data_IF_320208994858
#
_entry.id   IF_320208994858
#
_cell.length_a   1.000
_cell.length_b   1.000
_cell.length_c   1.000
_cell.angle_alpha   90.00
_cell.angle_beta   90.00
_cell.angle_gamma   90.00
#
_symmetry.space_group_name_H-M   'P 1'
#
loop_
_entity.id
_entity.type
_entity.pdbx_description
1 polymer ?
#
# COMPACT_ATOMS: atom_id res chain seq x y z
N UNK A 1 17.49 -2.05 30.45
CA UNK A 1 16.87 -3.38 31.19
C UNK A 1 16.43 -4.78 30.53
N UNK A 2 17.10 -5.73 30.89
CA UNK A 2 16.79 -6.71 29.89
C UNK A 2 15.50 -7.52 29.30
N UNK A 3 14.48 -6.67 30.37
CA UNK A 3 12.78 -6.92 30.34
C UNK A 3 12.79 -5.88 29.05
N UNK A 4 12.97 -5.11 29.23
CA UNK A 4 12.72 -3.97 28.61
C UNK A 4 13.26 -4.29 27.14
N UNK A 5 14.37 -4.88 26.88
CA UNK A 5 14.80 -5.16 25.71
C UNK A 5 14.18 -6.52 24.79
N UNK A 6 13.80 -7.35 26.51
CA UNK A 6 12.69 -8.35 25.58
C UNK A 6 11.84 -7.65 24.91
N UNK A 7 11.01 -6.88 25.71
CA UNK A 7 9.65 -6.68 25.30
C UNK A 7 9.94 -5.58 24.15
N UNK A 8 10.68 -4.62 23.48
CA UNK A 8 11.19 -3.91 22.56
C UNK A 8 11.28 -5.01 21.06
N UNK A 9 12.02 -6.58 21.06
CA UNK A 9 12.09 -6.99 20.89
C UNK A 9 10.97 -8.07 20.15
N UNK A 10 10.39 -8.47 21.12
CA UNK A 10 9.08 -8.69 20.69
C UNK A 10 7.67 -8.04 20.00
N UNK A 11 8.19 -6.52 20.34
CA UNK A 11 7.57 -5.36 19.54
C UNK A 11 7.68 -5.59 18.26
N UNK A 12 9.08 -4.90 17.94
CA UNK A 12 9.91 -5.08 16.78
C UNK A 12 9.09 -6.58 15.83
N UNK A 13 9.05 -7.92 16.37
CA UNK A 13 8.83 -8.51 15.53
C UNK A 13 7.41 -8.55 14.87
N UNK A 14 6.68 -8.13 16.05
CA UNK A 14 4.98 -8.30 15.74
C UNK A 14 4.92 -7.29 14.70
N UNK A 15 5.25 -6.00 15.12
CA UNK A 15 4.82 -4.97 13.87
C UNK A 15 5.74 -5.33 12.60
N UNK A 16 6.70 -6.08 12.48
CA UNK A 16 7.40 -6.22 11.06
C UNK A 16 6.56 -7.27 10.23
N UNK A 17 5.70 -7.82 11.19
CA UNK A 17 4.24 -8.74 10.25
C UNK A 17 3.45 -7.73 9.92
N UNK A 18 3.22 -6.52 10.45
CA UNK A 18 2.33 -5.55 9.75
C UNK A 18 2.54 -4.91 8.15
N UNK A 19 1.33 -4.57 7.51
CA UNK A 19 2.00 -3.13 6.62
C UNK A 19 2.42 -2.44 6.82
N UNK A 20 2.56 -1.56 6.00
CA UNK A 20 3.62 -0.35 6.43
C UNK A 20 2.93 0.86 7.00
N UNK A 21 1.33 1.31 6.17
CA UNK A 21 0.33 2.29 7.19
C UNK A 21 -0.03 1.76 8.74
N UNK A 22 -0.15 0.62 8.89
CA UNK A 22 -0.08 -0.22 10.38
C UNK A 22 0.78 -0.21 11.40
N UNK A 23 2.01 -0.09 10.72
CA UNK A 23 3.14 -0.04 11.61
C UNK A 23 3.22 1.34 12.02
N UNK A 24 3.04 2.33 10.70
CA UNK A 24 3.21 3.93 10.75
C UNK A 24 2.42 3.94 11.72
N UNK A 25 0.91 4.16 11.73
CA UNK A 25 -0.16 4.13 12.59
C UNK A 25 0.32 3.64 14.18
N UNK A 26 0.44 2.43 14.59
CA UNK A 26 1.10 2.19 15.52
C UNK A 26 2.31 3.02 16.25
N UNK A 27 3.05 3.69 15.54
CA UNK A 27 4.73 4.43 16.15
C UNK A 27 4.08 5.55 16.18
N UNK A 28 2.85 6.21 15.48
CA UNK A 28 2.66 7.46 15.46
C UNK A 28 2.09 7.88 17.09
N UNK A 29 1.37 6.82 17.55
CA UNK A 29 0.90 6.89 18.90
C UNK A 29 1.01 6.31 20.19
N UNK A 30 2.65 5.96 19.79
CA UNK A 30 3.82 5.67 20.73
C UNK A 30 4.19 6.79 20.92
N UNK A 31 4.70 6.77 22.66
CA UNK A 31 5.48 8.04 23.09
C UNK A 31 7.45 7.91 22.11
N UNK A 32 7.62 9.09 22.66
CA UNK A 32 8.89 9.59 21.56
C UNK A 32 10.26 8.56 21.75
N UNK A 33 10.92 8.38 22.85
CA UNK A 33 11.27 7.34 23.16
C UNK A 33 11.14 6.08 22.81
N UNK A 34 10.10 5.49 22.89
CA UNK A 34 9.45 3.69 22.47
C UNK A 34 9.39 4.26 20.77
N UNK A 35 8.90 5.19 20.24
CA UNK A 35 8.91 4.95 18.79
C UNK A 35 10.45 5.37 18.26
N UNK A 36 11.20 5.83 18.80
CA UNK A 36 12.72 6.04 18.06
C UNK A 36 13.43 4.57 18.53
N UNK A 37 13.21 3.95 19.63
CA UNK A 37 14.31 2.71 19.95
C UNK A 37 13.42 1.55 18.77
N UNK A 38 12.15 1.32 18.83
CA UNK A 38 11.71 0.80 17.99
C UNK A 38 12.01 0.93 15.92
N UNK A 39 11.73 1.93 16.19
CA UNK A 39 12.13 2.22 14.65
C UNK A 39 13.54 2.29 14.14
N UNK A 40 14.61 1.74 15.63
CA UNK A 40 16.01 1.80 15.23
C UNK A 40 16.51 0.22 15.46
N UNK A 41 15.40 -1.10 15.81
CA UNK A 41 15.53 -2.25 15.70
C UNK A 41 14.56 -2.68 14.74
N UNK A 42 13.94 -2.32 13.46
CA UNK A 42 13.14 -2.94 12.36
C UNK A 42 14.10 -2.93 11.56
N UNK A 43 13.70 -4.10 10.79
CA UNK A 43 14.58 -4.20 9.30
C UNK A 43 14.74 -2.90 8.51
N UNK A 44 16.29 -2.52 7.94
CA UNK A 44 16.54 -1.88 7.55
C UNK A 44 15.92 -0.96 6.25
N UNK A 45 14.96 -1.83 5.47
CA UNK A 45 14.36 -1.62 4.97
C UNK A 45 12.58 -0.96 5.29
N UNK A 46 12.57 -1.57 6.04
CA UNK A 46 10.79 -0.90 6.80
C UNK A 46 11.76 0.47 7.47
N UNK A 47 12.71 0.52 8.45
CA UNK A 47 12.78 1.79 8.60
C UNK A 47 12.98 2.53 7.56
N UNK A 48 13.47 2.62 6.35
CA UNK A 48 13.45 3.48 5.73
C UNK A 48 12.39 3.98 4.95
N UNK A 49 10.51 2.89 4.78
CA UNK A 49 9.70 3.36 4.27
C UNK A 49 9.08 4.01 5.63
N UNK A 50 9.05 3.68 6.58
CA UNK A 50 8.47 4.13 7.60
C UNK A 50 8.99 5.72 7.80
N UNK A 51 10.33 5.74 8.07
CA UNK A 51 10.83 6.74 8.08
C UNK A 51 10.45 8.50 6.61
N UNK A 52 10.14 7.41 5.61
CA UNK A 52 9.72 8.16 4.41
C UNK A 52 8.08 8.61 4.47
N UNK A 53 7.33 7.47 5.24
CA UNK A 53 5.96 7.73 5.63
C UNK A 53 5.52 8.74 6.28
N UNK A 54 6.68 9.51 7.32
CA UNK A 54 6.36 9.98 8.66
C UNK A 54 7.39 11.45 8.26
N UNK A 55 7.18 11.90 6.74
CA UNK A 55 8.14 12.67 5.97
C UNK A 55 6.36 13.49 5.15
N UNK A 56 5.46 12.67 5.19
CA UNK A 56 4.26 13.37 4.51
C UNK A 56 3.15 13.57 5.64
N UNK A 57 2.53 15.25 5.61
CA UNK A 57 1.48 15.73 6.38
C UNK A 57 0.61 14.11 6.55
N UNK A 58 0.60 14.57 8.30
CA UNK A 58 -0.74 13.78 9.09
C UNK A 58 -1.96 13.18 8.32
N UNK A 59 -2.19 14.22 7.84
CA UNK A 59 -3.65 14.05 6.66
C UNK A 59 -3.43 13.65 5.22
N UNK A 60 -2.32 13.44 5.06
CA UNK A 60 -1.92 12.74 3.39
C UNK A 60 -2.03 11.40 3.22
N UNK A 61 -2.33 11.24 2.12
CA UNK A 61 -2.46 9.57 1.30
C UNK A 61 -0.85 9.00 1.02
N UNK A 62 -0.12 9.66 1.41
CA UNK A 62 1.25 9.23 1.37
C UNK A 62 1.54 8.67 3.20
N UNK A 63 0.86 9.30 4.11
CA UNK A 63 1.41 8.91 5.63
C UNK A 63 0.32 7.50 5.85
N UNK A 64 -0.51 7.65 5.49
CA UNK A 64 -1.62 6.46 5.27
C UNK A 64 -1.72 5.28 4.24
N UNK A 65 -0.40 5.08 2.95
CA UNK A 65 -0.46 4.56 2.04
C UNK A 65 0.35 3.21 2.41
N UNK A 66 -0.07 2.12 1.52
CA UNK A 66 0.44 0.78 1.74
C UNK A 66 1.60 0.73 0.52
N UNK A 67 2.99 0.17 0.81
CA UNK A 67 3.91 0.16 -0.20
C UNK A 67 3.99 -1.42 -0.45
N UNK A 68 3.00 -2.03 -0.10
CA UNK A 68 3.33 -3.76 -0.73
C UNK A 68 2.16 -3.99 -1.93
N UNK A 69 2.28 -3.51 -2.65
CA UNK A 69 1.04 -3.59 -3.90
C UNK A 69 1.85 -4.40 -5.18
N UNK A 70 1.01 -4.79 -6.42
CA UNK A 70 1.40 -5.71 -7.15
C UNK A 70 1.24 -4.60 -8.23
N UNK A 71 2.48 -4.15 -9.43
CA UNK A 71 2.28 -3.44 -10.57
C UNK A 71 3.30 -4.31 -11.68
N UNK A 72 2.41 -4.58 -12.47
CA UNK A 72 2.49 -5.41 -14.22
C UNK A 72 2.07 -4.38 -14.73
N UNK A 73 3.63 -4.14 -16.14
CA UNK A 73 3.41 -3.96 -17.20
C UNK A 73 1.87 -3.94 -18.09
N UNK A 74 1.48 -2.68 -18.67
CA UNK A 74 0.27 -3.03 -19.46
C UNK A 74 0.23 -3.68 -20.56
N UNK A 75 1.78 -3.74 -21.51
CA UNK A 75 2.02 -4.64 -22.09
C UNK A 75 2.24 -6.21 -22.52
N UNK A 76 1.89 -6.62 -20.89
CA UNK A 76 2.12 -8.18 -20.61
C UNK A 76 0.65 -8.72 -20.98
N UNK A 77 0.89 -10.01 -21.09
CA UNK A 77 -0.10 -10.90 -20.68
C UNK A 77 -0.42 -11.96 -19.40
N UNK A 78 -1.63 -12.46 -19.56
CA UNK A 78 -2.20 -13.73 -18.59
C UNK A 78 -1.05 -14.37 -17.60
N UNK A 79 -0.30 -15.03 -19.33
CA UNK A 79 0.59 -15.75 -19.01
C UNK A 79 2.09 -15.19 -18.02
N UNK A 80 2.30 -14.36 -18.68
CA UNK A 80 3.81 -13.17 -17.68
C UNK A 80 3.18 -12.78 -16.55
N UNK A 81 2.14 -12.52 -16.42
CA UNK A 81 1.20 -12.10 -14.97
C UNK A 81 1.97 -13.06 -13.93
N UNK A 82 1.19 -14.45 -14.46
CA UNK A 82 0.73 -15.49 -13.71
C UNK A 82 2.61 -16.02 -13.31
N UNK A 83 3.18 -16.00 -14.67
CA UNK A 83 4.72 -16.36 -14.03
C UNK A 83 5.19 -15.58 -13.32
N UNK A 84 5.42 -14.17 -13.24
CA UNK A 84 5.96 -13.02 -12.59
C UNK A 84 5.71 -13.29 -10.56
N UNK A 85 3.96 -13.56 -10.88
CA UNK A 85 3.63 -13.64 -9.24
C UNK A 85 4.13 -14.86 -9.13
N UNK A 86 4.57 -16.07 -9.19
CA UNK A 86 5.16 -17.12 -9.08
C UNK A 86 6.03 -17.40 -8.52
N UNK A 87 7.30 -16.58 -9.37
CA UNK A 87 8.85 -16.08 -8.90
C UNK A 87 9.21 -15.00 -8.37
N UNK A 88 8.40 -13.80 -8.36
CA UNK A 88 9.23 -12.93 -7.67
C UNK A 88 8.85 -12.93 -6.63
N UNK A 89 10.03 -12.75 -5.32
CA UNK A 89 10.00 -12.54 -3.90
C UNK A 89 9.89 -11.31 -3.67
N UNK A 90 9.21 -10.20 -4.82
CA UNK A 90 8.74 -9.24 -4.47
C UNK A 90 7.21 -9.25 -4.52
N UNK A 91 6.17 -9.59 -4.82
CA UNK A 91 4.73 -9.99 -4.48
C UNK A 91 4.70 -10.33 -3.14
N UNK A 92 3.66 -9.35 -2.84
CA UNK A 92 3.22 -9.22 -1.03
C UNK A 92 2.11 -10.49 -1.29
N UNK A 93 2.39 -11.22 0.28
CA UNK A 93 1.38 -12.93 0.12
C UNK A 93 0.01 -12.45 0.29
N UNK A 94 -0.27 -11.28 0.42
CA UNK A 94 -1.67 -10.53 0.66
C UNK A 94 -1.74 -9.80 -1.10
N UNK A 95 -2.94 -10.07 -2.04
CA UNK A 95 -3.07 -8.63 -2.93
C UNK A 95 -4.32 -9.30 -3.10
N UNK A 96 -5.18 -8.44 -3.89
CA UNK A 96 -6.25 -8.17 -4.32
C UNK A 96 -7.01 -7.45 -5.80
N UNK A 97 -5.47 -7.25 -6.03
CA UNK A 97 -6.04 -6.11 -7.50
C UNK A 97 -4.01 -5.91 -8.05
N UNK A 98 -3.82 -5.82 -9.41
CA UNK A 98 -3.03 -5.80 -9.62
C UNK A 98 -3.26 -4.37 -10.98
N UNK A 99 -2.54 -3.18 -10.96
CA UNK A 99 -1.99 -1.97 -11.46
C UNK A 99 -1.10 -2.03 -12.32
N UNK A 100 -1.73 -1.91 -13.85
CA UNK A 100 -1.01 -2.21 -14.89
C UNK A 100 -0.34 -0.58 -15.39
N UNK A 101 0.77 -0.66 -15.26
CA UNK A 101 1.34 0.76 -15.39
C UNK A 101 2.60 0.44 -16.99
N UNK A 102 2.70 1.93 -17.73
CA UNK A 102 2.98 2.16 -18.59
C UNK A 102 4.84 2.35 -18.41
N UNK A 103 5.34 2.32 -19.50
CA UNK A 103 6.58 2.08 -19.21
C UNK A 103 7.30 3.53 -18.28
N UNK A 104 6.81 4.27 -18.16
CA UNK A 104 7.24 5.50 -17.12
C UNK A 104 6.96 5.33 -15.68
N UNK A 105 5.94 4.01 -15.56
CA UNK A 105 5.05 3.74 -13.88
C UNK A 105 4.47 4.59 -13.72
N UNK A 106 3.58 4.85 -14.79
CA UNK A 106 2.08 5.77 -14.66
C UNK A 106 0.61 4.58 -14.60
N UNK A 107 0.02 4.24 -13.27
CA UNK A 107 -1.20 3.62 -13.70
C UNK A 107 -2.07 3.74 -14.84
N UNK A 108 -2.30 3.06 -15.54
CA UNK A 108 -3.27 3.44 -16.45
C UNK A 108 -4.39 2.05 -16.32
N UNK A 109 -4.32 1.13 -15.42
CA UNK A 109 -5.33 0.42 -15.24
C UNK A 109 -5.56 -0.32 -14.31
N UNK A 110 -6.47 -1.00 -14.10
CA UNK A 110 -6.53 -1.82 -12.80
C UNK A 110 -7.37 -3.39 -13.06
N UNK A 111 -6.56 -4.67 -12.66
CA UNK A 111 -7.69 -6.03 -12.81
C UNK A 111 -7.70 -6.25 -11.79
N UNK A 112 -8.67 -6.70 -11.22
CA UNK A 112 -9.14 -7.79 -9.74
C UNK A 112 -8.04 -9.08 -10.02
N UNK A 113 -7.47 -9.20 -9.41
CA UNK A 113 -6.76 -10.90 -9.09
C UNK A 113 -7.31 -12.00 -9.73
N UNK A 114 -9.07 -11.98 -9.39
CA UNK A 114 -9.66 -13.27 -9.66
C UNK A 114 -10.11 -13.09 -11.17
N UNK A 115 -9.96 -11.87 -11.80
CA UNK A 115 -10.36 -11.89 -13.06
C UNK A 115 -9.19 -12.11 -13.76
N UNK A 116 -8.04 -11.72 -13.72
CA UNK A 116 -6.87 -12.58 -14.20
C UNK A 116 -6.60 -13.50 -14.53
N UNK A 117 -7.03 -14.60 -12.84
CA UNK A 117 -6.66 -15.74 -12.97
C UNK A 117 -7.90 -16.70 -13.39
N UNK A 118 -9.39 -16.33 -14.17
CA UNK A 118 -9.92 -17.17 -15.31
C UNK A 118 -9.75 -16.98 -16.42
N UNK A 119 -8.73 -15.58 -16.83
CA UNK A 119 -8.54 -15.68 -18.22
C UNK A 119 -7.59 -16.46 -18.84
N UNK A 120 -7.24 -17.07 -20.01
CA UNK A 120 -6.65 -18.11 -20.79
C UNK A 120 -4.90 -16.87 -20.78
N UNK A 121 -4.13 -17.88 -20.83
CA UNK A 121 -2.69 -17.26 -20.38
C UNK A 121 -2.12 -16.21 -21.92
N UNK A 122 -2.72 -15.90 -23.02
CA UNK A 122 -2.77 -15.44 -23.94
C UNK A 122 -3.25 -14.41 -24.27
N UNK A 123 -4.19 -13.88 -22.74
CA UNK A 123 -4.89 -12.86 -23.25
C UNK A 123 -4.20 -11.55 -22.70
N UNK A 124 -4.28 -10.33 -23.40
CA UNK A 124 -3.61 -9.15 -22.60
C UNK A 124 -4.22 -8.31 -21.58
N UNK A 125 -3.35 -7.80 -20.46
CA UNK A 125 -3.90 -6.96 -19.84
C UNK A 125 -4.76 -5.73 -20.20
N UNK A 126 -4.32 -5.06 -21.30
CA UNK A 126 -4.98 -4.52 -21.54
C UNK A 126 -6.19 -4.35 -22.24
N UNK A 127 -6.45 -5.99 -22.33
CA UNK A 127 -7.88 -5.99 -23.23
C UNK A 127 -8.79 -6.49 -21.66
N UNK A 128 -8.76 -6.37 -20.67
CA UNK A 128 -9.36 -6.96 -19.38
C UNK A 128 -9.20 -6.02 -18.51
N UNK A 129 -8.37 -5.00 -18.30
CA UNK A 129 -7.64 -3.96 -17.00
C UNK A 129 -9.36 -2.79 -17.10
N UNK A 130 -9.83 -2.79 -16.27
CA UNK A 130 -10.18 -1.18 -15.78
C UNK A 130 -9.42 -0.31 -16.20
N UNK A 131 -9.88 0.50 -17.37
CA UNK A 131 -8.81 1.96 -17.77
C UNK A 131 -9.23 2.65 -16.79
N UNK A 132 -8.30 4.21 -16.87
CA UNK A 132 -8.76 5.20 -16.31
C UNK A 132 -9.04 5.23 -14.61
N UNK A 133 -7.98 4.51 -13.68
CA UNK A 133 -8.35 4.07 -12.61
C UNK A 133 -8.24 5.10 -11.97
N UNK A 134 -8.83 4.98 -10.59
CA UNK A 134 -9.26 6.54 -9.69
C UNK A 134 -7.88 6.72 -9.10
N UNK A 135 -6.96 7.78 -9.28
CA UNK A 135 -5.94 7.54 -8.89
C UNK A 135 -5.95 8.77 -7.62
N UNK A 136 -5.16 8.30 -6.71
CA UNK A 136 -5.32 9.34 -5.70
C UNK A 136 -3.49 9.85 -5.58
N UNK A 137 -3.56 11.23 -5.34
CA UNK A 137 -2.13 11.83 -5.16
C UNK A 137 -1.40 11.41 -3.51
N UNK A 138 -0.52 11.52 -3.20
CA UNK A 138 0.64 11.01 -2.16
C UNK A 138 0.05 12.36 -1.19
N UNK A 139 -0.44 14.01 -1.51
CA UNK A 139 -0.50 14.74 -1.21
C UNK A 139 -2.39 15.14 -1.12
N UNK A 140 -2.82 13.97 -1.19
CA UNK A 140 -4.66 14.05 -1.17
C UNK A 140 -4.91 13.88 0.49
N UNK A 141 -5.75 14.58 0.92
CA UNK A 141 -6.50 14.98 2.29
C UNK A 141 -7.39 13.48 2.66
N UNK A 142 -6.70 13.03 3.63
CA UNK A 142 -8.30 12.15 4.10
C UNK A 142 -9.40 11.91 3.67
N UNK A 143 -9.73 12.73 3.84
CA UNK A 143 -11.40 13.49 3.90
C UNK A 143 -11.43 13.06 2.29
N UNK A 144 -11.08 14.06 1.39
CA UNK A 144 -10.84 13.35 -0.45
C UNK A 144 -10.72 12.22 -0.55
N UNK A 145 -10.18 11.37 -0.19
CA UNK A 145 -9.67 10.22 -0.03
C UNK A 145 -11.28 9.58 0.13
N UNK A 146 -11.86 10.00 1.13
CA UNK A 146 -12.91 9.23 1.59
C UNK A 146 -13.94 9.20 1.04
N UNK A 147 -13.82 10.70 -0.08
CA UNK A 147 -15.39 10.76 -0.43
C UNK A 147 -15.27 9.67 -1.57
N UNK A 148 -13.62 9.87 -2.38
CA UNK A 148 -13.83 9.23 -3.74
C UNK A 148 -13.88 7.53 -3.50
N UNK A 149 -13.61 6.75 -2.32
CA UNK A 149 -14.07 5.55 -1.83
C UNK A 149 -15.08 5.02 -1.52
N UNK A 150 -15.96 6.12 -1.10
CA UNK A 150 -17.52 5.96 -1.23
C UNK A 150 -18.19 6.45 -2.06
N UNK A 151 -17.46 7.02 -3.20
CA UNK A 151 -18.76 7.77 -4.40
C UNK A 151 -18.34 6.73 -5.46
N UNK A 152 -16.93 6.09 -5.56
CA UNK A 152 -16.77 5.20 -6.48
C UNK A 152 -16.75 3.25 -6.23
N UNK A 153 -17.27 3.30 -4.64
CA UNK A 153 -17.26 1.85 -4.44
C UNK A 153 -15.71 1.01 -4.28
N UNK A 154 -14.97 1.79 -4.03
CA UNK A 154 -13.27 1.14 -4.30
C UNK A 154 -13.17 0.36 -3.12
N UNK A 155 -12.44 -1.01 -3.66
CA UNK A 155 -11.66 -1.70 -2.84
C UNK A 155 -10.41 -1.38 -2.80
N UNK A 156 -9.72 -0.12 -3.61
CA UNK A 156 -8.28 -0.13 -3.65
C UNK A 156 -8.08 1.22 -4.60
N UNK A 157 -7.07 1.95 -4.19
CA UNK A 157 -6.89 3.39 -5.11
C UNK A 157 -5.21 3.29 -5.33
N UNK A 158 -4.67 3.43 -6.27
CA UNK A 158 -2.94 3.38 -6.92
C UNK A 158 -2.81 4.89 -6.26
N UNK A 159 -1.63 5.10 -5.61
CA UNK A 159 -1.17 6.39 -4.94
C UNK A 159 0.15 6.97 -5.18
N UNK A 160 -0.12 7.96 -6.50
CA UNK A 160 1.21 8.36 -7.34
C UNK A 160 1.74 9.86 -6.38
N UNK A 161 3.17 9.92 -6.79
CA UNK A 161 4.06 10.45 -6.56
C UNK A 161 3.38 12.20 -7.60
N UNK A 162 3.87 13.38 -7.05
CA UNK A 162 4.32 14.60 -8.16
C UNK A 162 4.17 14.06 -9.43
N UNK A 163 5.03 13.03 -9.83
CA UNK A 163 5.14 12.62 -11.05
C UNK A 163 4.42 11.97 -12.08
N UNK A 164 3.09 11.65 -11.33
CA UNK A 164 1.97 10.25 -11.80
C UNK A 164 2.20 9.24 -11.60
N UNK A 165 4.10 8.69 -10.93
CA UNK A 165 4.13 7.22 -10.70
C UNK A 165 3.53 6.72 -9.71
N UNK A 166 3.20 5.51 -9.40
CA UNK A 166 2.96 4.65 -8.55
C UNK A 166 3.92 4.37 -7.60
N UNK A 167 3.45 4.61 -6.48
CA UNK A 167 4.68 4.65 -5.56
C UNK A 167 4.03 4.11 -3.84
N UNK A 168 2.66 3.85 -4.03
CA UNK A 168 1.59 2.99 -2.91
C UNK A 168 0.40 2.48 -3.66
N UNK A 169 -0.48 2.21 -2.64
CA UNK A 169 -2.16 1.98 -3.04
C UNK A 169 -2.68 2.20 -1.27
N UNK A 170 -4.20 2.80 -1.08
CA UNK A 170 -4.83 2.60 -0.42
C UNK A 170 -6.04 1.54 -0.72
N UNK A 171 -6.26 1.09 0.51
CA UNK A 171 -7.10 0.34 0.85
C UNK A 171 -8.42 0.58 1.66
N UNK A 172 -9.87 -0.18 0.81
CA UNK A 172 -10.80 0.39 1.80
C UNK A 172 -10.33 -0.19 3.49
N UNK A 173 -10.04 -1.37 4.08
CA UNK A 173 -9.58 -1.23 5.10
C UNK A 173 -8.73 -0.36 5.82
N UNK A 174 -7.66 -0.07 5.47
CA UNK A 174 -6.42 1.17 5.85
C UNK A 174 -7.34 2.45 6.11
N UNK A 175 -8.57 2.43 4.84
CA UNK A 175 -9.42 4.08 4.83
C UNK A 175 -10.60 3.74 6.80
N UNK A 176 -11.13 2.48 6.12
CA UNK A 176 -11.76 2.12 7.59
C UNK A 176 -11.42 2.03 9.03
N UNK A 177 -10.01 1.91 9.33
CA UNK A 177 -9.18 2.16 10.02
C UNK A 177 -9.21 3.65 10.78
N UNK A 178 -8.84 4.35 10.36
CA UNK A 178 -9.22 5.97 9.82
C UNK A 178 -10.60 6.57 10.68
N UNK A 179 -11.42 6.17 9.77
CA UNK A 179 -12.57 6.84 9.93
C UNK A 179 -13.44 6.14 11.86
N UNK A 180 -13.07 5.27 11.95
CA UNK A 180 -13.23 5.06 13.69
C UNK A 180 -13.21 5.85 14.58
N UNK A 181 -11.77 6.49 14.21
CA UNK A 181 -10.82 7.59 15.10
C UNK A 181 -11.74 9.01 14.82
N UNK A 182 -12.21 9.22 14.09
CA UNK A 182 -13.22 10.46 13.67
C UNK A 182 -14.32 10.95 14.22
N UNK A 183 -15.08 9.84 14.86
CA UNK A 183 -16.59 9.85 15.60
C UNK A 183 -16.33 10.55 17.13
N UNK A 184 -16.19 11.54 17.45
CA UNK A 184 -16.01 12.19 18.91
C UNK A 184 -17.23 11.47 19.39
N UNK A 185 -17.31 11.14 20.54
CA UNK A 185 -17.76 10.07 21.73
C UNK A 185 -18.84 11.91 22.10
#
# INVERSE_FOLDING_TARGET
>A
DIIEEFEISHLVRMLSELDTDDITYVLEICEEELRKEVLKNLPKELQKLIKKALTYDEDSAGRIMQTDYVSIPVSWNIGQVVDYLRTSKRVPDEFYALFAVDSRHIPVGTVPLHVAMRKKREVKISDIMTTNPKIVSVNDKREDIGFLFDQYELTSAPVVDARGRLIGMITAVSYTHLRAHETPI
#
